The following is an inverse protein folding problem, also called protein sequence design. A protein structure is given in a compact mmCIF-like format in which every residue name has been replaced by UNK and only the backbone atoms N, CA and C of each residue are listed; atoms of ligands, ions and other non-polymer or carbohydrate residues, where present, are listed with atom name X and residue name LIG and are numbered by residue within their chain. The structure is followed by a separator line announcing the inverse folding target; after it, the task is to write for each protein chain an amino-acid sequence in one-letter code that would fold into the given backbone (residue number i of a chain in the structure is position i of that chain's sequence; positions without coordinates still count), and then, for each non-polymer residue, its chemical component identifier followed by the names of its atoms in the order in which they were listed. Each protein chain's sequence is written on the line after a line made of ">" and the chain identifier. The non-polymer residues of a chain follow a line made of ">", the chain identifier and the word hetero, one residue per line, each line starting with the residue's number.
data_IF_926155206234
#
_entry.id   IF_926155206234
#
_cell.length_a   1.000
_cell.length_b   1.000
_cell.length_c   1.000
_cell.angle_alpha   90.00
_cell.angle_beta   90.00
_cell.angle_gamma   90.00
#
_symmetry.space_group_name_H-M   'P 1'
#
loop_
_entity.id
_entity.type
_entity.pdbx_description
1 polymer ?
#
# COMPACT_ATOMS: atom_id res chain seq x y z
N UNK A 1 1.24 -2.09 24.52
CA UNK A 1 2.09 -2.38 23.27
C UNK A 1 1.54 -0.60 22.72
N UNK A 2 3.09 -0.16 22.08
CA UNK A 2 2.91 0.95 21.22
C UNK A 2 2.43 0.07 19.89
N UNK A 3 1.30 0.01 19.06
CA UNK A 3 1.36 0.05 17.71
C UNK A 3 2.30 0.81 17.27
N UNK A 4 3.21 -0.14 16.26
CA UNK A 4 4.53 0.19 15.75
C UNK A 4 3.59 0.85 14.33
N UNK A 5 4.30 2.44 14.22
CA UNK A 5 3.63 3.23 12.89
C UNK A 5 4.31 2.72 12.04
N UNK A 6 3.40 1.93 11.41
CA UNK A 6 3.21 1.65 9.59
C UNK A 6 3.63 2.72 8.72
N UNK A 7 4.45 3.38 8.76
CA UNK A 7 4.77 4.38 7.25
C UNK A 7 4.43 3.89 6.51
N UNK A 8 3.96 4.66 5.53
CA UNK A 8 3.29 4.43 4.21
C UNK A 8 4.51 4.12 2.71
N UNK A 9 5.82 4.98 3.15
CA UNK A 9 7.03 4.80 2.87
C UNK A 9 7.19 3.21 2.59
N UNK A 10 7.22 2.26 3.60
CA UNK A 10 7.92 1.29 3.53
C UNK A 10 6.43 0.55 2.98
N UNK A 11 5.55 0.97 2.33
CA UNK A 11 4.50 -0.36 1.43
C UNK A 11 5.10 0.35 0.18
N UNK A 12 5.74 0.80 -0.25
CA UNK A 12 6.43 1.35 -1.80
C UNK A 12 6.85 0.63 -2.16
N UNK A 13 6.85 0.00 -3.33
CA UNK A 13 7.70 -1.31 -3.84
C UNK A 13 7.39 -2.80 -3.35
N UNK A 14 6.25 -3.02 -2.78
CA UNK A 14 6.21 -4.18 -2.34
C UNK A 14 5.29 -4.84 -3.55
N UNK A 15 5.66 -6.11 -3.34
CA UNK A 15 4.84 -6.91 -4.38
C UNK A 15 3.61 -7.34 -3.90
N UNK A 16 2.43 -6.91 -4.43
CA UNK A 16 1.42 -7.83 -4.20
C UNK A 16 0.68 -8.91 -4.97
N UNK A 17 0.25 -9.75 -3.97
CA UNK A 17 0.38 -11.16 -4.49
C UNK A 17 -2.05 -11.22 -4.00
N UNK A 18 -2.24 -12.21 -4.49
CA UNK A 18 -3.53 -13.17 -4.12
C UNK A 18 -3.30 -13.83 -2.70
N UNK A 19 -4.10 -14.27 -2.13
CA UNK A 19 -4.45 -15.34 -1.33
C UNK A 19 -3.45 -16.32 -1.97
N UNK A 20 -3.88 -16.70 -2.81
CA UNK A 20 -3.51 -18.26 -3.76
C UNK A 20 -1.73 -17.93 -4.29
N UNK A 21 -1.72 -16.67 -4.05
CA UNK A 21 0.29 -16.46 -4.60
C UNK A 21 0.31 -15.98 -5.99
N UNK A 22 -0.61 -15.66 -6.74
CA UNK A 22 -0.25 -15.10 -8.27
C UNK A 22 0.03 -13.45 -7.84
N UNK A 23 0.80 -13.00 -8.78
CA UNK A 23 1.13 -11.75 -8.05
C UNK A 23 0.35 -10.43 -9.06
N UNK A 24 0.05 -9.92 -8.95
CA UNK A 24 -1.14 -8.02 -9.31
C UNK A 24 0.05 -7.62 -9.68
N UNK A 25 1.07 -7.25 -9.07
CA UNK A 25 2.30 -6.10 -9.56
C UNK A 25 3.01 -5.31 -7.75
N UNK A 26 3.47 -4.43 -8.44
CA UNK A 26 4.38 -3.80 -6.96
C UNK A 26 3.41 -2.87 -6.72
N UNK A 27 3.79 -1.87 -5.56
CA UNK A 27 2.71 -0.79 -5.24
C UNK A 27 3.76 0.37 -5.55
N UNK A 28 3.52 1.11 -6.51
CA UNK A 28 3.76 2.54 -7.22
C UNK A 28 3.49 3.70 -6.98
N UNK A 29 2.08 3.60 -6.07
CA UNK A 29 1.75 5.07 -5.59
C UNK A 29 0.63 4.62 -4.59
N UNK A 30 0.34 5.33 -3.25
CA UNK A 30 -0.63 5.42 -2.39
C UNK A 30 -1.73 6.74 -2.60
N UNK A 31 -2.82 6.88 -2.79
CA UNK A 31 -3.89 7.94 -2.59
C UNK A 31 -4.37 8.15 -0.92
N UNK A 32 -4.96 8.96 -0.91
CA UNK A 32 -5.02 10.08 0.27
C UNK A 32 -6.16 10.37 0.26
N UNK A 33 -6.89 10.25 1.09
CA UNK A 33 -8.42 12.35 0.63
C UNK A 33 -7.69 12.91 1.51
N UNK A 34 -7.56 13.99 1.10
CA UNK A 34 -6.78 15.24 1.65
C UNK A 34 -6.93 15.90 2.57
N UNK A 35 -7.71 15.71 3.11
CA UNK A 35 -8.33 16.62 4.58
C UNK A 35 -8.23 15.28 5.51
N UNK A 36 -8.85 14.51 5.62
CA UNK A 36 -8.45 13.14 6.96
C UNK A 36 -7.54 12.68 6.97
N UNK A 37 -6.64 12.09 5.53
CA UNK A 37 -5.85 11.49 5.22
C UNK A 37 -5.85 10.52 5.30
N UNK A 38 -7.26 9.77 5.05
CA UNK A 38 -7.58 7.99 5.33
C UNK A 38 -7.35 7.55 3.78
N UNK A 39 -6.73 6.42 3.70
CA UNK A 39 -6.04 5.82 2.91
C UNK A 39 -7.32 5.46 1.73
N UNK A 40 -7.10 5.83 0.41
CA UNK A 40 -8.48 5.76 -0.31
C UNK A 40 -7.96 4.30 -1.53
N UNK A 41 -6.63 4.46 -1.95
CA UNK A 41 -6.42 3.26 -2.91
C UNK A 41 -4.67 3.43 -2.56
N UNK A 42 -4.44 1.36 -2.67
CA UNK A 42 -2.99 1.56 -3.54
C UNK A 42 -2.90 1.37 -4.85
N UNK A 43 -2.12 2.01 -5.33
CA UNK A 43 -1.94 1.92 -7.11
C UNK A 43 -1.03 1.13 -7.65
N UNK A 44 -0.89 -0.03 -8.28
CA UNK A 44 0.26 -0.79 -8.69
C UNK A 44 0.61 -0.51 -10.26
N UNK A 45 1.92 -0.76 -10.28
CA UNK A 45 2.23 -0.72 -11.52
C UNK A 45 3.02 -2.01 -11.84
N UNK A 46 2.98 -2.73 -12.83
CA UNK A 46 3.02 -3.73 -13.92
C UNK A 46 4.56 -2.90 -14.89
#
# INVERSE_FOLDING_TARGET
>A
MEEEKRYSKNLMGKTVVTKSGKKFGEVGNISFESRTGELMQIILKN
#
